data_IF_505313258994
#
_entry.id   IF_505313258994
#
_cell.length_a   1.000
_cell.length_b   1.000
_cell.length_c   1.000
_cell.angle_alpha   90.00
_cell.angle_beta   90.00
_cell.angle_gamma   90.00
#
_symmetry.space_group_name_H-M   'P 1'
#
loop_
_entity.id
_entity.type
_entity.pdbx_description
1 polymer ?
#
# COMPACT_ATOMS: atom_id res chain seq x y z
N UNK A 1 40.66 23.09 31.14
CA UNK A 1 40.19 24.19 30.48
C UNK A 1 39.08 23.81 29.09
N UNK A 2 38.13 23.93 29.44
CA UNK A 2 37.14 24.59 28.08
C UNK A 2 37.22 22.91 27.14
N UNK A 3 36.15 22.55 26.61
CA UNK A 3 34.67 22.62 26.12
C UNK A 3 33.65 22.12 26.78
N UNK A 4 33.04 22.62 27.23
CA UNK A 4 31.67 22.07 27.11
C UNK A 4 30.67 22.67 25.77
N UNK A 5 30.14 21.72 24.70
CA UNK A 5 28.73 22.07 24.20
C UNK A 5 28.54 21.17 23.59
N UNK A 6 27.78 20.06 24.18
CA UNK A 6 26.32 19.26 23.68
C UNK A 6 25.63 19.89 24.54
N UNK A 7 24.93 21.03 24.47
CA UNK A 7 23.89 21.48 24.61
C UNK A 7 22.75 21.44 23.75
N UNK A 8 21.98 20.46 23.90
CA UNK A 8 20.56 19.61 23.86
C UNK A 8 19.99 21.26 23.29
N UNK A 9 19.72 21.83 22.29
CA UNK A 9 19.10 22.67 21.30
C UNK A 9 17.72 21.51 21.55
N UNK A 10 16.58 22.04 21.97
CA UNK A 10 15.48 21.54 22.35
C UNK A 10 14.96 22.45 21.19
N UNK A 11 14.94 22.08 19.88
CA UNK A 11 14.37 22.33 18.62
C UNK A 11 12.82 21.83 19.25
N UNK A 12 11.84 22.76 18.90
CA UNK A 12 10.66 22.62 19.14
C UNK A 12 10.52 21.08 18.25
N UNK A 13 9.85 19.90 19.45
CA UNK A 13 9.95 18.81 18.63
C UNK A 13 8.95 18.66 17.69
N UNK A 14 9.34 18.57 16.31
CA UNK A 14 8.47 18.53 14.99
C UNK A 14 7.57 17.59 15.30
N UNK A 15 6.58 17.67 14.42
CA UNK A 15 5.27 16.62 14.75
C UNK A 15 5.80 15.79 13.45
N UNK A 16 5.40 14.80 14.54
CA UNK A 16 5.56 13.18 13.52
C UNK A 16 4.43 13.03 12.26
N UNK A 17 4.72 12.92 11.03
CA UNK A 17 3.94 12.97 9.95
C UNK A 17 3.58 11.16 9.96
N UNK A 18 2.85 10.76 9.12
CA UNK A 18 2.61 9.42 8.80
C UNK A 18 2.46 9.68 6.98
N UNK A 19 3.60 8.16 7.21
CA UNK A 19 4.05 7.80 5.94
C UNK A 19 2.94 6.79 5.22
N UNK A 20 2.50 7.43 4.13
CA UNK A 20 2.12 6.59 2.98
C UNK A 20 2.26 5.80 1.71
N UNK A 21 2.22 4.93 1.75
CA UNK A 21 3.07 3.91 0.36
C UNK A 21 1.94 3.59 -0.62
N UNK A 22 1.31 4.08 -1.67
CA UNK A 22 0.51 3.96 -2.66
C UNK A 22 1.22 2.85 -3.32
N UNK A 23 0.30 1.81 -3.81
CA UNK A 23 0.57 0.52 -4.95
C UNK A 23 -0.48 0.41 -5.79
N UNK A 24 -0.38 0.65 -7.04
CA UNK A 24 -1.32 0.17 -8.07
C UNK A 24 -1.41 -1.46 -8.57
N UNK A 25 -2.45 -1.42 -9.15
CA UNK A 25 -2.47 -2.72 -9.28
C UNK A 25 -2.27 -2.81 -11.14
N UNK A 26 -2.38 -4.03 -11.81
CA UNK A 26 -1.92 -4.68 -13.24
C UNK A 26 -1.92 -3.23 -13.82
N UNK A 27 -1.19 -3.86 -15.31
CA UNK A 27 -1.31 -2.94 -16.39
C UNK A 27 -0.67 -1.43 -16.47
N UNK A 28 -0.92 -0.45 -17.96
CA UNK A 28 0.25 0.52 -17.83
C UNK A 28 -0.36 1.84 -16.72
N UNK A 29 0.17 1.62 -15.97
CA UNK A 29 -0.64 2.61 -14.74
C UNK A 29 0.90 3.65 -15.11
N UNK A 30 -0.10 5.37 -15.36
CA UNK A 30 0.70 6.56 -15.65
C UNK A 30 1.89 6.50 -14.06
N UNK A 31 2.70 7.17 -14.17
CA UNK A 31 3.37 7.69 -13.30
C UNK A 31 2.63 8.58 -11.79
N UNK A 32 1.65 9.05 -12.82
CA UNK A 32 0.86 10.46 -11.93
C UNK A 32 -0.59 9.82 -11.85
N UNK A 33 -0.65 7.87 -11.29
CA UNK A 33 -1.59 7.15 -11.48
C UNK A 33 -2.29 7.62 -9.36
N UNK A 34 -1.43 8.27 -8.66
CA UNK A 34 -2.16 8.23 -7.23
C UNK A 34 -2.50 9.73 -7.17
N UNK A 35 -2.49 10.81 -8.14
CA UNK A 35 -2.33 12.52 -8.10
C UNK A 35 -3.16 12.38 -7.09
N UNK A 36 -4.95 11.92 -8.18
CA UNK A 36 -6.14 12.31 -7.29
C UNK A 36 -6.50 12.11 -5.36
N UNK A 37 -5.77 10.30 -5.78
CA UNK A 37 -6.15 9.98 -4.40
C UNK A 37 -4.89 10.89 -3.62
N UNK A 38 -3.72 11.40 -4.02
CA UNK A 38 -3.20 12.08 -2.88
C UNK A 38 -3.30 13.74 -2.42
N UNK A 39 -4.27 14.23 -3.60
CA UNK A 39 -5.37 15.54 -2.75
C UNK A 39 -6.18 15.15 -2.24
N UNK A 40 -6.98 14.58 -2.92
CA UNK A 40 -7.85 13.78 -1.75
C UNK A 40 -8.06 13.47 -0.35
N UNK A 41 -6.90 12.42 -0.66
CA UNK A 41 -6.30 12.32 1.07
C UNK A 41 -6.23 13.34 1.87
N UNK A 42 -4.95 13.35 1.15
CA UNK A 42 -4.56 15.01 2.13
C UNK A 42 -4.87 15.88 2.32
N UNK A 43 -6.50 16.58 1.61
CA UNK A 43 -7.11 17.12 2.22
C UNK A 43 -8.58 17.08 2.63
N UNK A 44 -8.71 15.67 2.86
CA UNK A 44 -9.51 15.31 4.15
C UNK A 44 -9.18 14.97 5.27
N UNK A 45 -7.85 14.62 5.23
CA UNK A 45 -6.69 14.18 6.76
C UNK A 45 -6.29 15.58 6.99
N UNK A 46 -6.18 16.56 6.55
CA UNK A 46 -5.88 17.85 7.21
C UNK A 46 -7.49 18.35 7.45
N UNK A 47 -8.68 17.99 7.28
CA UNK A 47 -9.69 18.10 7.76
C UNK A 47 -10.25 17.64 8.96
N UNK A 48 -9.67 16.71 9.16
CA UNK A 48 -9.89 15.71 10.31
C UNK A 48 -9.09 15.94 12.04
N UNK A 49 -7.57 16.55 11.39
CA UNK A 49 -6.90 17.07 12.65
C UNK A 49 -7.18 18.67 12.89
N UNK A 50 -6.85 18.91 14.73
CA UNK A 50 -7.48 19.84 15.33
C UNK A 50 -7.15 21.23 14.47
N UNK A 51 -7.61 22.38 15.16
CA UNK A 51 -7.39 23.41 14.47
C UNK A 51 -5.79 24.46 14.59
N UNK A 52 -5.40 23.78 16.12
CA UNK A 52 -3.95 24.32 16.03
C UNK A 52 -2.45 23.45 15.43
N UNK A 53 -3.03 22.59 14.75
CA UNK A 53 -1.81 21.89 13.79
C UNK A 53 -1.56 22.86 12.90
N UNK A 54 -0.20 23.69 12.99
CA UNK A 54 0.15 24.25 11.37
C UNK A 54 0.33 23.28 10.47
N UNK A 55 -0.35 24.00 9.23
CA UNK A 55 -0.06 23.10 8.19
C UNK A 55 -0.14 21.60 8.05
N UNK A 56 -1.33 21.58 7.99
CA UNK A 56 -2.13 19.78 8.73
C UNK A 56 -1.82 19.26 7.53
N UNK A 57 -1.91 19.45 6.19
CA UNK A 57 -1.43 18.95 4.79
C UNK A 57 -0.39 18.17 4.86
N UNK A 58 0.83 19.09 5.86
CA UNK A 58 1.92 18.37 5.37
C UNK A 58 2.06 16.88 6.48
N UNK A 59 1.36 16.66 7.61
CA UNK A 59 1.44 15.71 8.33
C UNK A 59 1.24 14.51 7.98
N UNK A 60 0.82 14.39 6.45
CA UNK A 60 0.61 12.87 6.29
C UNK A 60 1.56 13.44 4.42
N UNK A 61 2.45 12.04 4.50
CA UNK A 61 3.50 11.89 3.39
C UNK A 61 3.19 10.95 2.48
N UNK A 62 2.44 11.21 1.16
CA UNK A 62 2.55 10.37 0.17
C UNK A 62 3.33 10.25 -0.70
N UNK A 63 3.81 8.72 -1.20
CA UNK A 63 4.34 8.27 -1.91
C UNK A 63 4.15 7.00 -3.40
N UNK A 64 3.38 7.61 -4.23
CA UNK A 64 3.42 6.42 -5.21
C UNK A 64 4.26 5.24 -5.32
N UNK A 65 4.07 4.08 -5.52
CA UNK A 65 4.89 3.03 -5.87
C UNK A 65 4.66 2.46 -7.27
N UNK A 66 4.80 3.02 -8.14
CA UNK A 66 5.27 3.18 -9.51
C UNK A 66 6.45 1.52 -9.90
N UNK A 67 4.91 0.23 -9.87
CA UNK A 67 6.11 -0.80 -10.42
C UNK A 67 5.81 -1.37 -11.88
N UNK A 68 5.14 -0.42 -12.61
CA UNK A 68 5.09 -0.70 -14.07
C UNK A 68 5.32 -1.60 -15.11
N UNK A 69 7.08 -0.12 -15.12
CA UNK A 69 8.08 -0.24 -15.58
C UNK A 69 8.74 -1.46 -15.56
N UNK A 70 8.61 -1.87 -14.79
CA UNK A 70 9.26 -3.68 -14.87
C UNK A 70 8.89 -4.28 -15.83
N UNK A 71 7.87 -4.42 -15.83
CA UNK A 71 7.25 -5.53 -17.05
C UNK A 71 6.81 -4.73 -18.19
N UNK A 72 6.60 -3.91 -18.56
CA UNK A 72 5.81 -2.98 -19.51
C UNK A 72 6.44 -3.20 -21.17
N UNK A 73 7.95 -3.47 -20.94
CA UNK A 73 8.88 -3.80 -21.81
C UNK A 73 8.40 -5.34 -22.76
N UNK A 74 8.07 -6.23 -21.17
CA UNK A 74 7.88 -7.28 -21.76
C UNK A 74 6.45 -7.58 -22.37
N UNK A 75 5.59 -6.75 -21.73
CA UNK A 75 4.01 -7.20 -22.10
C UNK A 75 3.95 -6.26 -23.95
N UNK A 76 4.64 -5.35 -23.91
CA UNK A 76 4.90 -4.32 -25.34
C UNK A 76 4.70 -5.72 -26.19
N UNK A 77 6.09 -6.39 -26.15
CA UNK A 77 6.22 -7.42 -27.30
C UNK A 77 5.86 -8.41 -27.36
N UNK A 78 4.41 -8.81 -25.93
CA UNK A 78 3.75 -10.01 -26.15
C UNK A 78 2.83 -9.17 -26.39
N UNK A 79 2.26 -8.44 -26.56
CA UNK A 79 1.20 -7.86 -27.41
C UNK A 79 1.49 -7.26 -28.93
N UNK A 80 2.49 -6.82 -29.59
CA UNK A 80 2.67 -6.92 -30.31
C UNK A 80 3.05 -8.23 -30.96
N UNK A 81 3.52 -9.35 -30.62
CA UNK A 81 3.03 -10.89 -31.08
C UNK A 81 1.75 -10.97 -31.42
N UNK A 82 0.79 -10.80 -30.54
CA UNK A 82 -0.43 -11.31 -30.33
C UNK A 82 -1.58 -10.65 -31.34
N UNK A 83 -0.82 -9.60 -31.42
CA UNK A 83 -1.91 -8.25 -32.50
C UNK A 83 -1.65 -8.86 -33.96
N UNK A 84 -0.86 -9.72 -34.20
CA UNK A 84 -0.22 -9.70 -36.03
C UNK A 84 -1.24 -10.86 -36.41
N UNK A 85 -2.11 -11.96 -35.10
CA UNK A 85 -2.73 -12.95 -35.68
C UNK A 85 -4.02 -13.19 -35.50
N UNK A 86 -4.76 -11.87 -35.92
CA UNK A 86 -5.98 -11.77 -36.39
C UNK A 86 -7.18 -11.00 -35.62
N UNK A 87 -8.23 -11.13 -35.84
CA UNK A 87 -9.43 -9.76 -35.31
C UNK A 87 -9.85 -10.42 -34.27
N UNK A 88 -9.78 -10.41 -32.79
CA UNK A 88 -10.38 -10.70 -31.49
C UNK A 88 -11.76 -9.94 -31.28
N UNK A 89 -12.49 -10.18 -30.70
CA UNK A 89 -14.01 -10.20 -30.18
C UNK A 89 -13.60 -9.60 -28.72
N UNK A 90 -14.20 -8.76 -28.05
CA UNK A 90 -14.29 -8.87 -26.52
C UNK A 90 -12.79 -8.07 -26.05
N UNK A 91 -12.03 -6.72 -27.01
CA UNK A 91 -10.55 -7.02 -27.00
C UNK A 91 -10.39 -6.13 -25.15
N UNK A 92 -11.60 -5.24 -24.76
CA UNK A 92 -11.03 -5.02 -23.61
C UNK A 92 -11.02 -5.89 -22.60
N UNK A 93 -11.90 -6.67 -22.62
CA UNK A 93 -12.00 -7.62 -21.42
C UNK A 93 -10.88 -8.45 -21.83
N UNK A 94 -10.26 -8.89 -22.69
CA UNK A 94 -9.55 -9.97 -23.06
C UNK A 94 -7.93 -9.10 -22.82
N UNK A 95 -7.99 -8.52 -23.27
CA UNK A 95 -6.41 -7.22 -22.81
C UNK A 95 -6.44 -7.14 -21.51
N UNK A 96 -7.43 -6.54 -20.72
CA UNK A 96 -8.01 -7.12 -19.21
C UNK A 96 -7.27 -8.36 -18.52
N UNK A 97 -7.61 -9.56 -18.60
CA UNK A 97 -7.32 -10.84 -18.94
C UNK A 97 -5.73 -11.12 -18.91
N UNK A 98 -5.50 -10.91 -20.06
CA UNK A 98 -4.14 -10.63 -20.25
C UNK A 98 -2.86 -10.28 -19.19
N UNK A 99 -3.36 -8.66 -19.41
CA UNK A 99 -2.59 -8.25 -18.29
C UNK A 99 -2.78 -8.57 -17.01
N UNK A 100 -3.74 -8.55 -16.54
CA UNK A 100 -4.02 -9.51 -15.27
C UNK A 100 -3.57 -10.65 -15.35
N UNK A 101 -3.55 -11.45 -15.93
CA UNK A 101 -2.97 -12.94 -16.10
C UNK A 101 -1.62 -12.80 -16.16
N UNK A 102 -1.44 -11.90 -17.17
CA UNK A 102 -0.11 -12.21 -17.66
C UNK A 102 0.86 -11.45 -15.83
N UNK A 103 0.88 -10.75 -16.00
CA UNK A 103 1.50 -9.70 -14.62
C UNK A 103 1.40 -10.68 -13.41
N UNK A 104 0.16 -11.54 -13.65
CA UNK A 104 0.22 -12.50 -12.20
C UNK A 104 0.94 -13.73 -12.45
N UNK A 105 0.74 -13.75 -13.36
CA UNK A 105 1.74 -15.11 -13.71
C UNK A 105 3.66 -14.59 -13.28
N UNK A 106 4.02 -13.38 -14.47
CA UNK A 106 4.97 -13.36 -14.44
C UNK A 106 5.57 -12.91 -12.65
N UNK A 107 4.63 -12.32 -11.85
CA UNK A 107 4.99 -11.44 -10.55
C UNK A 107 5.38 -12.99 -9.89
N UNK A 108 4.80 -14.30 -9.98
CA UNK A 108 4.83 -15.20 -9.29
C UNK A 108 6.37 -15.68 -9.49
N UNK A 109 6.79 -16.24 -8.55
CA UNK A 109 8.79 -16.59 -8.38
C UNK A 109 8.58 -17.87 -8.92
N UNK A 110 9.90 -18.57 -9.50
CA UNK A 110 9.48 -20.14 -9.80
C UNK A 110 11.10 -19.83 -8.83
N UNK A 111 11.49 -21.53 -8.69
CA UNK A 111 12.88 -22.40 -8.32
C UNK A 111 13.42 -21.55 -9.46
N UNK A 112 14.64 -21.01 -8.92
CA UNK A 112 16.12 -19.80 -10.02
C UNK A 112 15.40 -19.12 -11.14
N UNK A 113 13.88 -18.49 -11.01
CA UNK A 113 13.72 -17.31 -11.53
C UNK A 113 13.16 -16.70 -11.08
N UNK A 114 13.74 -15.55 -10.49
CA UNK A 114 12.91 -14.31 -9.35
C UNK A 114 13.18 -12.83 -9.77
N UNK A 115 13.82 -12.76 -11.05
CA UNK A 115 14.08 -11.27 -11.46
C UNK A 115 12.68 -10.16 -11.19
N UNK A 116 12.00 -11.06 -12.31
CA UNK A 116 10.52 -9.76 -11.84
C UNK A 116 10.40 -9.60 -10.20
N UNK A 117 10.16 -10.86 -9.89
CA UNK A 117 9.59 -10.55 -7.66
C UNK A 117 10.76 -9.24 -7.43
N UNK A 118 11.98 -9.89 -7.42
CA UNK A 118 12.91 -9.26 -7.11
C UNK A 118 13.21 -7.75 -7.51
N UNK A 119 12.78 -6.88 -8.72
CA UNK A 119 13.12 -6.41 -9.16
C UNK A 119 11.68 -5.57 -8.51
N UNK A 120 10.39 -5.94 -8.51
CA UNK A 120 9.06 -5.17 -8.22
C UNK A 120 9.25 -4.69 -6.85
N UNK A 121 9.89 -5.62 -5.69
CA UNK A 121 10.22 -5.19 -4.33
C UNK A 121 11.31 -4.64 -3.89
N UNK A 122 12.49 -4.14 -5.18
CA UNK A 122 13.53 -3.18 -5.27
C UNK A 122 12.76 -1.48 -5.21
N UNK A 123 11.49 -2.06 -5.96
CA UNK A 123 10.83 -0.82 -6.45
C UNK A 123 10.26 -0.25 -5.39
N UNK A 124 9.36 -1.03 -3.98
CA UNK A 124 8.84 -0.98 -2.97
C UNK A 124 10.06 -0.76 -2.12
N UNK A 125 11.08 -0.95 -1.87
CA UNK A 125 12.10 -0.96 -1.13
C UNK A 125 12.59 0.85 -1.46
N UNK A 126 13.19 1.28 -2.30
CA UNK A 126 13.22 2.45 -3.28
C UNK A 126 12.17 3.36 -2.47
N UNK A 127 10.93 3.34 -2.75
CA UNK A 127 9.98 4.29 -2.44
C UNK A 127 9.68 4.18 -0.95
N UNK A 128 9.90 3.10 -0.01
CA UNK A 128 9.80 3.46 1.74
C UNK A 128 11.10 4.06 1.73
N UNK A 129 12.38 3.72 1.36
CA UNK A 129 13.74 4.91 1.49
C UNK A 129 13.10 6.40 1.20
N UNK A 130 12.54 6.70 0.09
CA UNK A 130 12.23 8.02 -0.51
C UNK A 130 11.42 8.85 0.59
N UNK A 131 10.25 7.52 1.23
CA UNK A 131 9.20 8.09 2.31
C UNK A 131 10.09 8.50 3.92
N UNK A 132 10.63 7.42 4.29
CA UNK A 132 11.86 7.64 5.46
C UNK A 132 12.18 8.56 5.35
N UNK A 133 13.11 9.73 4.08
CA UNK A 133 13.71 10.28 4.23
C UNK A 133 12.83 11.49 3.88
N UNK A 134 11.90 11.83 3.74
CA UNK A 134 10.55 12.80 3.68
C UNK A 134 9.56 12.41 4.58
N UNK A 135 9.32 11.79 5.82
CA UNK A 135 8.09 11.86 6.61
C UNK A 135 9.37 11.49 8.11
N UNK A 136 10.56 10.95 7.94
CA UNK A 136 11.05 10.35 8.96
C UNK A 136 11.36 9.16 9.21
N UNK A 137 12.76 8.45 9.67
CA UNK A 137 12.78 6.99 9.96
C UNK A 137 12.14 6.27 10.59
N UNK A 138 11.23 6.87 11.24
CA UNK A 138 10.57 6.42 12.58
C UNK A 138 9.08 6.97 12.07
N UNK A 139 8.59 7.14 11.35
CA UNK A 139 7.28 7.44 10.82
C UNK A 139 6.27 6.60 10.63
N UNK A 140 5.07 6.40 11.08
CA UNK A 140 4.05 5.02 11.19
C UNK A 140 3.56 4.80 9.88
N UNK A 141 4.00 3.78 9.32
CA UNK A 141 3.83 3.29 8.02
C UNK A 141 2.30 3.06 7.12
N UNK A 142 1.72 3.68 7.02
CA UNK A 142 0.64 3.14 5.87
C UNK A 142 0.89 2.30 4.61
N UNK A 143 0.19 1.17 3.99
CA UNK A 143 0.49 0.94 2.58
C UNK A 143 -1.19 0.75 2.19
N UNK A 144 -1.49 1.57 1.33
CA UNK A 144 -2.75 1.51 -0.09
C UNK A 144 -2.67 0.84 -0.97
N UNK A 145 -3.26 -0.18 -1.13
CA UNK A 145 -2.73 -1.24 -2.22
C UNK A 145 -4.10 -1.79 -3.25
N UNK A 146 -3.92 -1.53 -4.28
CA UNK A 146 -5.25 -1.67 -5.26
C UNK A 146 -4.50 -3.25 -5.97
N UNK A 147 -5.74 -3.84 -6.25
CA UNK A 147 -5.20 -4.98 -6.98
C UNK A 147 -4.39 -5.87 -6.92
N UNK A 148 -3.65 -6.23 -7.92
CA UNK A 148 -2.80 -6.95 -7.95
C UNK A 148 -1.60 -5.94 -6.75
N UNK A 149 -1.40 -4.88 -6.93
CA UNK A 149 -0.63 -4.05 -5.84
C UNK A 149 -0.84 -4.24 -4.57
N UNK A 150 -2.25 -5.25 -4.15
CA UNK A 150 -2.58 -5.40 -2.55
C UNK A 150 -1.77 -7.14 -2.31
N UNK A 151 -1.16 -7.69 -3.44
CA UNK A 151 -0.80 -9.20 -3.49
C UNK A 151 0.72 -8.75 -3.09
N UNK A 152 1.08 -7.65 -3.73
CA UNK A 152 2.98 -7.30 -4.03
C UNK A 152 2.96 -6.45 -2.71
N UNK A 153 2.52 -5.57 -2.01
CA UNK A 153 2.79 -4.95 -0.74
C UNK A 153 2.19 -5.97 -0.20
N UNK A 154 1.26 -7.23 0.05
CA UNK A 154 1.42 -8.12 1.29
C UNK A 154 2.77 -9.21 1.29
N UNK A 155 3.19 -9.49 0.12
CA UNK A 155 4.14 -10.05 0.29
C UNK A 155 5.87 -9.76 0.05
N UNK A 156 5.83 -8.03 -0.14
CA UNK A 156 6.54 -7.72 0.42
C UNK A 156 6.96 -7.25 1.68
N UNK A 157 5.66 -6.87 2.34
CA UNK A 157 5.77 -7.20 4.29
C UNK A 157 5.81 -8.40 4.68
N UNK A 158 5.31 -9.74 4.08
CA UNK A 158 5.78 -11.21 4.30
C UNK A 158 7.09 -11.25 4.38
N UNK A 159 7.97 -10.94 3.66
CA UNK A 159 9.45 -10.96 3.46
C UNK A 159 10.06 -10.01 4.04
N UNK A 160 9.78 -8.90 4.89
CA UNK A 160 10.19 -7.99 6.00
C UNK A 160 9.89 -8.45 7.14
N UNK A 161 9.01 -9.37 7.99
CA UNK A 161 8.47 -9.82 8.52
C UNK A 161 9.10 -11.32 9.10
N UNK A 162 9.32 -12.53 7.99
CA UNK A 162 9.76 -13.15 8.23
C UNK A 162 11.34 -13.36 7.61
N UNK A 163 11.72 -12.76 7.55
CA UNK A 163 13.57 -12.16 7.62
C UNK A 163 13.95 -12.87 6.12
N UNK A 164 13.19 -12.86 5.08
CA UNK A 164 13.45 -13.60 4.15
C UNK A 164 13.07 -12.50 2.42
N UNK A 165 13.62 -11.53 2.85
CA UNK A 165 13.62 -10.70 1.67
C UNK A 165 15.13 -10.73 1.07
N UNK A 166 14.94 -10.61 -0.17
CA UNK A 166 16.25 -10.88 -1.31
C UNK A 166 17.95 -10.06 -1.13
N UNK A 167 18.74 -10.95 -1.31
CA UNK A 167 19.75 -10.20 -0.77
C UNK A 167 19.92 -8.82 -2.26
N UNK A 168 19.15 -9.01 -3.22
CA UNK A 168 19.27 -7.84 -4.24
C UNK A 168 18.39 -6.76 -3.66
N UNK A 169 17.54 -6.92 -3.28
CA UNK A 169 16.96 -6.17 -2.22
C UNK A 169 16.67 -5.18 -0.73
N UNK A 170 17.75 -6.36 -0.16
CA UNK A 170 18.30 -5.92 1.05
C UNK A 170 19.20 -5.01 0.52
N UNK A 171 19.94 -5.05 0.00
CA UNK A 171 21.41 -3.89 -0.45
C UNK A 171 20.57 -2.43 -0.96
N UNK A 172 19.35 -2.27 -1.15
CA UNK A 172 19.07 -0.97 -1.57
C UNK A 172 18.07 -0.16 -0.18
N UNK A 173 17.95 -1.10 0.81
CA UNK A 173 17.71 -0.78 2.42
C UNK A 173 18.37 0.35 3.22
N UNK A 174 18.33 0.86 3.50
CA UNK A 174 18.97 1.46 4.89
C UNK A 174 18.41 0.83 6.37
N UNK A 175 18.94 0.65 7.56
CA UNK A 175 17.98 0.27 8.82
C UNK A 175 17.86 1.15 9.14
N UNK A 176 16.36 1.90 8.56
CA UNK A 176 15.50 2.58 9.40
C UNK A 176 14.27 1.83 9.61
N UNK A 177 13.06 1.92 10.75
CA UNK A 177 11.91 1.24 10.99
C UNK A 177 11.12 1.29 10.05
N UNK A 178 11.01 2.42 9.09
CA UNK A 178 10.16 2.32 8.15
C UNK A 178 10.34 1.58 7.13
N UNK A 179 11.81 1.78 6.66
CA UNK A 179 12.18 0.78 5.49
C UNK A 179 11.95 -0.88 5.71
N UNK A 180 12.28 -0.71 7.21
CA UNK A 180 12.34 -2.57 7.69
C UNK A 180 10.77 -2.70 8.18
N UNK A 181 9.75 -2.22 7.93
CA UNK A 181 8.24 -2.34 7.96
C UNK A 181 8.14 -2.36 9.66
N UNK A 182 8.83 -2.14 10.90
CA UNK A 182 9.14 -2.01 12.10
C UNK A 182 7.59 -1.45 12.46
N UNK A 183 7.45 0.17 11.87
CA UNK A 183 6.76 0.81 12.29
C UNK A 183 5.26 0.53 11.64
N UNK A 184 5.30 -0.50 10.47
CA UNK A 184 3.93 -0.66 9.73
C UNK A 184 2.52 -0.64 10.60
N UNK A 185 1.70 0.20 10.67
CA UNK A 185 0.45 0.10 11.06
C UNK A 185 -0.79 0.03 10.35
N UNK A 186 -1.02 0.64 9.28
CA UNK A 186 -2.41 0.43 8.30
C UNK A 186 -1.78 -0.32 7.00
N UNK A 187 -2.88 -0.78 6.79
CA UNK A 187 -3.22 -1.67 5.28
C UNK A 187 -4.59 -1.64 4.89
N UNK A 188 -4.39 -0.76 4.06
CA UNK A 188 -5.88 -0.73 3.57
C UNK A 188 -5.55 -1.37 1.79
N UNK A 189 -6.81 -2.26 1.83
CA UNK A 189 -6.82 -3.08 0.26
C UNK A 189 -7.87 -2.68 -0.65
N UNK A 190 -7.69 -2.74 -1.71
CA UNK A 190 -8.68 -2.14 -2.26
C UNK A 190 -9.13 -3.16 -3.83
N UNK A 191 -9.66 -3.90 -3.94
CA UNK A 191 -10.27 -4.92 -5.43
C UNK A 191 -9.35 -5.62 -5.34
N UNK A 192 -8.89 -6.45 -4.05
CA UNK A 192 -7.49 -7.64 -4.06
C UNK A 192 -8.44 -8.59 -4.18
N UNK A 193 -6.91 -8.94 -5.32
CA UNK A 193 -7.46 -10.70 -5.15
C UNK A 193 -6.44 -11.69 -4.20
N UNK A 194 -6.19 -10.76 -3.17
CA UNK A 194 -5.60 -12.17 -2.38
C UNK A 194 -6.51 -13.15 -1.94
N UNK A 195 -7.62 -12.90 -1.62
CA UNK A 195 -8.25 -14.47 -2.14
C UNK A 195 -8.24 -15.40 -2.93
N UNK A 196 -8.42 -15.11 -4.27
CA UNK A 196 -8.40 -15.87 -5.38
C UNK A 196 -6.43 -16.15 -5.01
N UNK A 197 -5.82 -15.47 -4.96
CA UNK A 197 -3.97 -15.59 -4.71
C UNK A 197 -3.63 -16.70 -3.66
N UNK A 198 -4.92 -17.11 -2.64
CA UNK A 198 -4.32 -17.73 -1.38
C UNK A 198 -4.45 -19.13 -1.86
N UNK A 199 -5.44 -19.46 -3.02
CA UNK A 199 -5.28 -21.07 -3.54
C UNK A 199 -4.16 -21.53 -3.67
N UNK A 200 -3.24 -20.87 -3.73
CA UNK A 200 -1.76 -21.48 -3.78
C UNK A 200 -1.66 -22.37 -2.69
N UNK A 201 -2.27 -22.13 -1.88
CA UNK A 201 -2.14 -22.66 -0.35
C UNK A 201 -2.74 -23.85 0.21
N UNK A 202 -2.62 -24.96 1.02
CA UNK A 202 -3.56 -25.86 0.98
C UNK A 202 -4.15 -25.47 2.32
N UNK A 203 -4.00 -24.30 2.76
CA UNK A 203 -5.12 -23.66 3.80
C UNK A 203 -5.19 -21.95 3.57
N UNK A 204 -5.27 -21.94 2.27
CA UNK A 204 -5.61 -20.35 1.96
C UNK A 204 -4.06 -19.32 2.83
N UNK A 205 -3.49 -19.97 3.00
CA UNK A 205 -2.08 -19.67 3.36
C UNK A 205 -2.15 -18.49 4.98
N UNK A 206 -1.56 -17.52 5.13
CA UNK A 206 -0.98 -16.92 6.16
C UNK A 206 -1.14 -15.57 6.12
N UNK A 207 -1.41 -14.72 6.39
CA UNK A 207 -1.41 -13.44 6.29
C UNK A 207 -0.77 -12.61 7.22
N UNK A 208 0.32 -11.55 6.72
CA UNK A 208 0.89 -10.37 7.06
C UNK A 208 0.17 -9.99 9.16
N UNK A 209 1.45 -9.70 9.73
CA UNK A 209 0.81 -8.94 10.88
C UNK A 209 -0.10 -7.48 10.70
N UNK A 210 -0.56 -7.32 10.83
CA UNK A 210 -1.17 -5.82 11.03
C UNK A 210 -1.63 -4.88 12.39
N UNK A 211 -1.16 -4.22 13.25
CA UNK A 211 0.14 -3.90 12.80
C UNK A 211 1.39 -4.95 13.02
N UNK A 212 2.33 -4.25 12.61
CA UNK A 212 3.93 -4.81 12.96
C UNK A 212 3.68 -5.31 13.95
N UNK A 213 4.44 -6.12 14.22
CA UNK A 213 4.55 -6.98 16.10
C UNK A 213 5.65 -5.81 16.30
N UNK A 214 6.76 -5.27 16.02
CA UNK A 214 7.93 -4.36 16.64
C UNK A 214 7.03 -2.85 16.84
N UNK A 215 5.67 -2.32 16.15
CA UNK A 215 5.09 -0.89 16.64
C UNK A 215 5.19 -0.77 17.57
N UNK A 216 4.86 -1.01 18.49
CA UNK A 216 4.62 -1.04 19.66
C UNK A 216 5.72 -0.55 20.06
N UNK A 217 7.14 -0.42 20.00
CA UNK A 217 8.46 -0.46 20.82
C UNK A 217 8.78 1.29 20.12
N UNK A 218 7.95 1.88 19.20
CA UNK A 218 8.07 2.92 18.61
C UNK A 218 6.50 3.87 18.87
N UNK A 219 5.68 3.28 19.29
CA UNK A 219 4.23 3.91 19.24
C UNK A 219 3.17 2.88 19.89
N UNK A 220 3.62 3.00 21.13
CA UNK A 220 2.66 1.93 21.81
C UNK A 220 1.12 2.66 21.66
N UNK A 221 0.84 3.15 21.55
CA UNK A 221 -1.03 3.61 21.84
C UNK A 221 -1.36 3.11 20.39
N UNK A 222 -0.38 3.64 19.29
CA UNK A 222 -0.86 2.93 17.66
C UNK A 222 -1.24 1.82 17.47
N UNK A 223 -2.88 1.88 17.56
CA UNK A 223 -3.41 0.56 16.91
C UNK A 223 -3.69 0.07 15.98
N UNK A 224 -3.41 0.80 14.76
CA UNK A 224 -3.31 0.47 13.16
C UNK A 224 -4.45 -0.81 12.81
N UNK A 225 -4.63 -0.86 11.72
CA UNK A 225 -5.87 -1.75 11.23
C UNK A 225 -5.20 -2.36 9.78
N UNK A 226 -6.20 -3.47 9.31
CA UNK A 226 -6.33 -3.39 8.07
C UNK A 226 -7.40 -3.82 7.84
N UNK A 227 -7.82 -3.04 6.64
CA UNK A 227 -9.68 -2.81 5.95
C UNK A 227 -8.90 -2.93 4.66
N UNK A 228 -10.50 -4.00 4.51
CA UNK A 228 -10.29 -4.62 2.64
C UNK A 228 -11.94 -4.46 2.35
N UNK A 229 -11.49 -3.38 1.29
CA UNK A 229 -12.77 -2.82 0.61
C UNK A 229 -12.59 -3.82 -1.17
N UNK A 230 -13.93 -3.85 -1.30
CA UNK A 230 -14.27 -5.18 -2.37
C UNK A 230 -15.64 -4.03 -2.78
N UNK A 231 -15.97 -4.42 -4.33
CA UNK A 231 -17.26 -4.20 -4.50
C UNK A 231 -17.87 -5.23 -4.95
N UNK A 232 -18.90 -5.79 -4.57
CA UNK A 232 -19.80 -6.82 -4.36
C UNK A 232 -19.55 -7.24 -6.55
N UNK A 233 -19.82 -6.30 -7.50
CA UNK A 233 -19.74 -6.09 -8.79
C UNK A 233 -18.38 -6.38 -9.06
N UNK A 234 -17.04 -6.37 -8.13
CA UNK A 234 -15.92 -6.69 -8.78
C UNK A 234 -15.07 -8.31 -8.39
N UNK A 235 -15.02 -8.69 -10.02
CA UNK A 235 -15.04 -10.13 -10.55
C UNK A 235 -13.74 -10.16 -9.63
N UNK A 236 -12.42 -9.42 -9.04
CA UNK A 236 -10.75 -10.17 -8.65
C UNK A 236 -11.37 -9.82 -7.15
N UNK A 237 -11.92 -8.72 -6.93
CA UNK A 237 -12.08 -8.20 -5.06
C UNK A 237 -12.95 -9.59 -4.66
N UNK A 238 -12.86 -9.76 -3.55
CA UNK A 238 -13.41 -10.57 -2.35
C UNK A 238 -12.51 -10.42 -1.09
N UNK A 239 -14.04 -10.23 0.09
CA UNK A 239 -13.58 -10.50 1.10
C UNK A 239 -12.45 -11.60 1.84
N UNK A 240 -11.59 -10.99 2.82
CA UNK A 240 -10.54 -11.76 2.79
C UNK A 240 -10.91 -12.27 4.40
N UNK A 241 -11.71 -11.77 5.80
CA UNK A 241 -11.82 -12.91 6.65
C UNK A 241 -12.43 -14.00 6.69
N UNK A 242 -12.96 -14.14 5.00
CA UNK A 242 -13.63 -16.00 5.14
C UNK A 242 -12.73 -16.99 4.80
N UNK A 243 -11.65 -16.30 4.58
CA UNK A 243 -10.65 -17.16 3.67
C UNK A 243 -9.98 -18.18 5.00
N UNK A 244 -9.67 -18.28 6.01
CA UNK A 244 -9.26 -18.96 7.65
C UNK A 244 -9.46 -18.17 8.61
N UNK A 245 -9.38 -18.65 10.03
CA UNK A 245 -9.48 -17.86 11.33
C UNK A 245 -7.85 -16.95 11.49
N UNK A 246 -6.91 -17.00 10.53
CA UNK A 246 -5.76 -16.15 10.85
C UNK A 246 -6.05 -14.93 10.23
N UNK A 247 -6.59 -14.49 9.09
CA UNK A 247 -6.95 -13.59 8.59
C UNK A 247 -8.47 -13.13 9.17
N UNK A 248 -9.17 -13.52 9.64
CA UNK A 248 -10.39 -13.24 10.66
C UNK A 248 -9.62 -12.24 11.69
N UNK A 249 -8.67 -12.62 12.03
CA UNK A 249 -7.94 -11.71 13.49
C UNK A 249 -7.58 -10.93 13.21
N UNK A 250 -6.52 -10.60 11.90
CA UNK A 250 -5.65 -9.62 11.26
C UNK A 250 -6.23 -8.69 10.87
N UNK A 251 -7.55 -8.60 9.77
CA UNK A 251 -8.54 -8.24 9.14
C UNK A 251 -9.53 -7.75 9.83
N UNK A 252 -9.40 -6.08 10.14
CA UNK A 252 -10.25 -5.39 10.88
C UNK A 252 -11.83 -5.70 10.61
N UNK A 253 -11.68 -5.45 9.03
CA UNK A 253 -12.85 -5.12 8.52
C UNK A 253 -12.87 -5.45 7.17
N UNK A 254 -14.18 -6.09 6.37
CA UNK A 254 -14.20 -6.55 5.22
C UNK A 254 -15.55 -5.54 5.02
N UNK A 255 -15.18 -4.38 4.08
CA UNK A 255 -15.80 -3.46 3.85
C UNK A 255 -16.85 -3.32 1.82
N UNK A 256 -17.75 -3.91 1.93
CA UNK A 256 -18.56 -4.00 0.97
C UNK A 256 -18.34 -1.89 -0.11
N UNK A 257 -18.43 -2.07 -1.16
CA UNK A 257 -18.15 -0.43 -1.90
C UNK A 257 -18.75 -0.51 -3.22
N UNK A 258 -19.37 0.85 -3.57
CA UNK A 258 -19.78 0.74 -4.73
C UNK A 258 -19.00 1.82 -5.52
N UNK A 259 -18.19 1.06 -6.13
CA UNK A 259 -17.37 2.04 -7.00
C UNK A 259 -17.59 1.71 -8.37
N UNK A 260 -18.49 1.31 -8.96
CA UNK A 260 -18.84 1.13 -10.41
C UNK A 260 -20.10 1.90 -10.34
N UNK A 261 -20.78 2.35 -11.50
CA UNK A 261 -22.46 3.05 -11.97
C UNK A 261 -22.60 1.88 -12.70
N UNK A 262 -24.14 1.77 -11.95
CA UNK A 262 -24.99 0.49 -12.97
C UNK A 262 -25.16 0.32 -14.29
N UNK A 263 -24.27 1.22 -15.44
CA UNK A 263 -23.79 1.07 -16.47
C UNK A 263 -22.13 0.57 -16.71
N UNK A 264 -21.48 0.82 -15.39
CA UNK A 264 -20.25 0.11 -15.72
C UNK A 264 -20.19 -1.30 -14.97
N UNK A 265 -21.13 -1.82 -14.22
CA UNK A 265 -21.15 -2.78 -13.35
C UNK A 265 -20.68 -4.64 -14.06
N UNK A 266 -20.06 -4.57 -15.41
CA UNK A 266 -20.11 -5.38 -16.57
C UNK A 266 -18.36 -5.13 -16.61
N UNK A 267 -17.52 -4.52 -16.32
CA UNK A 267 -16.17 -4.10 -17.64
C UNK A 267 -14.87 -3.57 -16.66
N UNK A 268 -13.66 -3.80 -16.81
CA UNK A 268 -12.88 -3.07 -16.00
C UNK A 268 -12.32 -1.85 -15.79
N UNK A 269 -13.31 -1.00 -15.88
CA UNK A 269 -13.45 0.15 -15.02
C UNK A 269 -14.17 0.07 -13.71
N UNK A 270 -14.90 -0.52 -13.10
CA UNK A 270 -15.15 -0.46 -11.87
C UNK A 270 -14.43 -1.00 -10.79
N UNK A 271 -13.23 -1.99 -11.69
CA UNK A 271 -11.94 -2.11 -10.68
C UNK A 271 -11.36 -0.53 -10.94
N UNK A 272 -11.30 0.31 -11.59
CA UNK A 272 -10.11 1.08 -11.48
C UNK A 272 -11.51 2.51 -10.64
N UNK A 273 -12.21 2.33 -10.19
CA UNK A 273 -13.10 3.40 -9.91
C UNK A 273 -12.79 3.77 -8.30
N UNK A 274 -11.83 2.51 -7.50
CA UNK A 274 -11.54 2.70 -6.02
C UNK A 274 -10.97 4.17 -5.49
N UNK A 275 -10.37 4.86 -6.41
CA UNK A 275 -9.21 5.66 -5.97
C UNK A 275 -9.99 7.06 -5.43
N UNK A 276 -10.72 7.58 -5.79
CA UNK A 276 -11.94 8.77 -5.11
C UNK A 276 -12.72 8.68 -4.36
N UNK A 277 -13.55 6.97 -4.44
CA UNK A 277 -14.83 6.95 -3.85
C UNK A 277 -14.80 7.43 -2.48
N UNK A 278 -15.68 8.21 -2.01
CA UNK A 278 -15.73 8.83 -0.58
C UNK A 278 -16.44 7.49 0.20
N UNK A 279 -16.72 6.29 0.31
CA UNK A 279 -17.03 5.48 0.87
C UNK A 279 -14.97 4.54 1.23
N UNK A 280 -14.57 5.04 0.93
CA UNK A 280 -12.75 4.60 0.72
C UNK A 280 -11.83 5.43 1.09
N UNK A 281 -12.36 6.59 0.60
CA UNK A 281 -10.73 8.17 1.26
C UNK A 281 -11.27 8.72 2.20
N UNK A 282 -12.48 8.44 2.77
CA UNK A 282 -13.31 9.13 4.13
C UNK A 282 -12.48 8.52 5.29
N UNK A 283 -13.36 6.71 5.27
CA UNK A 283 -12.70 6.49 6.40
C UNK A 283 -11.32 6.15 6.32
N UNK A 284 -10.34 6.46 5.37
CA UNK A 284 -9.25 6.24 5.47
C UNK A 284 -8.07 7.38 6.13
N UNK A 285 -8.72 8.54 4.97
CA UNK A 285 -8.15 9.68 6.10
C UNK A 285 -8.90 9.83 7.58
N UNK A 286 -9.54 9.31 8.17
CA UNK A 286 -10.12 9.21 9.13
C UNK A 286 -9.21 8.41 10.07
N UNK A 287 -9.11 7.54 9.94
CA UNK A 287 -8.41 6.72 10.31
C UNK A 287 -6.68 7.21 10.66
N UNK A 288 -6.01 7.48 9.72
CA UNK A 288 -5.01 8.00 9.59
C UNK A 288 -4.40 9.19 10.50
N UNK A 289 -5.80 9.90 10.28
CA UNK A 289 -5.66 10.96 11.37
C UNK A 289 -5.57 10.90 12.38
N UNK A 290 -6.52 9.73 13.21
CA UNK A 290 -6.69 9.40 14.54
C UNK A 290 -5.29 8.85 14.83
N UNK A 291 -4.87 7.86 14.20
CA UNK A 291 -3.07 7.49 14.42
C UNK A 291 -2.54 8.30 14.48
N UNK A 292 -2.70 9.69 13.72
CA UNK A 292 -1.28 10.91 14.07
C UNK A 292 -1.63 11.15 15.16
N UNK A 293 -3.05 11.91 15.49
CA UNK A 293 -3.21 12.01 16.99
C UNK A 293 -2.78 10.94 18.08
N UNK A 294 -2.78 10.14 17.75
CA UNK A 294 -2.35 8.88 19.52
C UNK A 294 -1.10 8.98 19.26
N UNK A 295 -0.01 9.04 18.02
CA UNK A 295 1.57 9.66 17.65
C UNK A 295 2.00 11.12 18.19
N UNK A 296 1.38 11.78 18.25
CA UNK A 296 1.82 13.25 18.36
C UNK A 296 0.82 13.25 19.64
N UNK A 297 0.28 12.75 20.12
CA UNK A 297 -0.54 13.54 21.78
C UNK A 297 0.39 13.97 22.68
N UNK A 298 1.28 14.02 22.79
CA UNK A 298 1.77 14.46 23.95
C UNK A 298 2.53 15.90 23.69
N UNK A 299 2.71 16.11 22.25
CA UNK A 299 2.98 17.30 21.34
C UNK A 299 1.33 18.06 21.19
N UNK A 300 -0.12 17.46 21.09
CA UNK A 300 -1.16 18.26 21.34
C UNK A 300 -0.97 18.33 22.32
N UNK A 301 -0.83 18.01 24.08
CA UNK A 301 -1.29 18.39 25.27
C UNK A 301 -0.08 19.61 25.44
N UNK A 302 1.47 19.47 25.19
CA UNK A 302 1.77 21.14 25.49
C UNK A 302 1.44 22.12 24.20
N UNK A 303 0.56 22.07 23.24
CA UNK A 303 0.76 23.17 22.68
C UNK A 303 -1.09 23.59 23.10
N UNK A 304 -1.47 23.35 24.29
CA UNK A 304 -3.22 23.66 24.69
C UNK A 304 -2.20 24.44 25.57
#
# INVERSE_FOLDING_TARGET
>A
MAHDADSLSAGKAEWQPIAVAVVHGVGRQDPTFADELIAELTYRFARFLPANVPDPQTQIIIEPVHWAPVLQHAEEQLWQRLKREGDLNFIKLRRFMVEFGADALAYQPLPHRRAVYDAIHGVMARSLRRLAERAGSHAPLCVIAHSLGSVIASNYIYDLQAEKMPDSVRAVHQPTPVELGETFAFFYTLGSPIALWSLRFSDFGMPINVPSPRLAHYYPALKGEWVNFYDPDDIIGYPLKPLNEKYRRVVKADIPVNVGSILASWNPLSHMGYWTDNDITVPIARALAEGWKQVNAARLTANT
#
